data_IF_480431212724
#
_entry.id   IF_480431212724
#
_cell.length_a   1.000
_cell.length_b   1.000
_cell.length_c   1.000
_cell.angle_alpha   90.00
_cell.angle_beta   90.00
_cell.angle_gamma   90.00
#
_symmetry.space_group_name_H-M   'P 1'
#
loop_
_entity.id
_entity.type
_entity.pdbx_description
1 polymer ?
#
# COMPACT_ATOMS: atom_id res chain seq x y z
N UNK A 1 69.75 14.79 12.73
CA UNK A 1 69.42 13.36 13.11
C UNK A 1 68.15 13.60 13.81
N UNK A 2 67.00 13.97 14.09
CA UNK A 2 65.67 14.01 15.06
C UNK A 2 65.46 15.01 15.02
N UNK A 3 63.52 15.16 14.91
CA UNK A 3 63.03 16.69 14.95
C UNK A 3 62.21 16.11 16.06
N UNK A 4 61.44 16.85 16.85
CA UNK A 4 59.96 17.23 17.01
C UNK A 4 59.84 17.73 18.25
N UNK A 5 59.54 18.86 19.20
CA UNK A 5 58.54 19.21 18.96
C UNK A 5 57.25 18.80 19.69
N UNK A 6 57.01 19.18 21.07
CA UNK A 6 55.78 19.24 21.76
C UNK A 6 54.71 20.20 21.03
N UNK A 7 53.56 19.80 21.44
CA UNK A 7 52.56 21.04 22.01
C UNK A 7 51.10 20.63 20.80
N UNK A 8 49.96 19.45 21.38
CA UNK A 8 48.41 19.78 21.57
C UNK A 8 48.16 19.99 20.17
N UNK A 9 47.10 18.88 20.20
CA UNK A 9 46.08 19.30 19.68
C UNK A 9 45.12 18.07 19.53
N UNK A 10 44.32 17.91 20.86
CA UNK A 10 43.40 17.40 21.06
C UNK A 10 42.04 17.44 20.34
N UNK A 11 42.03 16.20 19.23
CA UNK A 11 40.95 16.16 18.36
C UNK A 11 39.53 15.44 19.04
N UNK A 12 38.94 16.33 20.08
CA UNK A 12 37.82 15.45 20.55
C UNK A 12 36.41 15.23 19.64
N UNK A 13 36.04 13.99 19.63
CA UNK A 13 35.29 13.13 18.98
C UNK A 13 34.24 14.19 18.77
N UNK A 14 33.52 14.47 17.56
CA UNK A 14 32.51 15.52 16.90
C UNK A 14 31.43 14.39 17.55
N UNK A 15 30.76 14.59 18.91
CA UNK A 15 29.35 13.92 18.81
C UNK A 15 28.42 14.91 17.53
N UNK A 16 28.40 13.48 17.22
CA UNK A 16 27.17 13.92 16.32
C UNK A 16 25.88 13.94 17.11
N UNK A 17 25.30 15.46 17.57
CA UNK A 17 24.37 15.47 18.41
C UNK A 17 23.00 14.98 17.38
N UNK A 18 22.65 13.14 18.00
CA UNK A 18 21.30 12.69 17.85
C UNK A 18 20.77 13.90 18.06
N UNK A 19 20.17 14.43 17.14
CA UNK A 19 18.81 15.30 17.03
C UNK A 19 17.81 14.17 17.73
N UNK A 20 17.65 14.35 18.83
CA UNK A 20 16.19 13.34 19.11
C UNK A 20 14.72 13.70 18.72
N UNK A 21 14.34 13.69 17.98
CA UNK A 21 12.94 13.65 17.06
C UNK A 21 12.21 13.81 18.91
N UNK A 22 11.41 15.55 18.55
CA UNK A 22 10.69 15.91 19.41
C UNK A 22 9.66 14.49 19.70
N UNK A 23 8.84 14.25 20.57
CA UNK A 23 7.86 13.32 21.01
C UNK A 23 6.79 13.79 20.57
N UNK A 24 5.94 12.92 19.27
CA UNK A 24 4.44 13.27 18.57
C UNK A 24 4.50 13.57 17.64
N UNK A 25 3.89 12.10 16.93
CA UNK A 25 3.93 12.29 15.52
C UNK A 25 5.55 11.75 14.37
N UNK A 26 5.57 10.83 13.78
CA UNK A 26 6.67 10.66 12.88
C UNK A 26 6.80 11.38 12.00
N UNK A 27 7.61 12.05 11.80
CA UNK A 27 8.18 13.46 11.11
C UNK A 27 7.92 12.22 9.09
N UNK A 28 7.23 13.58 8.44
CA UNK A 28 7.04 13.01 6.93
C UNK A 28 8.91 12.45 6.78
N UNK A 29 10.66 13.22 6.94
CA UNK A 29 11.35 12.89 6.68
C UNK A 29 11.39 11.51 7.09
N UNK A 30 11.10 11.09 8.80
CA UNK A 30 11.26 9.93 9.17
C UNK A 30 10.53 8.84 8.74
N UNK A 31 9.83 9.04 7.93
CA UNK A 31 8.43 8.21 7.39
C UNK A 31 9.27 7.54 5.79
N UNK A 32 9.97 8.64 5.23
CA UNK A 32 10.91 8.87 4.09
C UNK A 32 11.86 8.20 3.62
N UNK A 33 12.76 8.51 4.95
CA UNK A 33 13.93 7.38 5.41
C UNK A 33 13.78 6.22 5.27
N UNK A 34 12.30 5.90 6.64
CA UNK A 34 12.16 3.66 6.56
C UNK A 34 12.14 3.46 5.15
N UNK A 35 11.15 4.35 4.22
CA UNK A 35 10.56 3.68 3.01
C UNK A 35 12.02 3.45 2.01
N UNK A 36 13.03 4.47 2.36
CA UNK A 36 14.04 4.07 1.41
C UNK A 36 15.04 3.43 1.85
N UNK A 37 15.19 3.03 3.18
CA UNK A 37 15.97 1.69 3.70
C UNK A 37 15.07 0.90 3.56
N UNK A 38 13.21 0.32 4.06
CA UNK A 38 12.88 -0.75 3.46
C UNK A 38 12.80 -1.18 1.78
N UNK A 39 12.73 -0.26 0.92
CA UNK A 39 12.35 -0.25 -0.56
C UNK A 39 13.87 -0.23 -0.86
N UNK A 40 14.80 0.09 -0.33
CA UNK A 40 16.41 0.16 -0.91
C UNK A 40 16.55 0.90 -2.06
N UNK A 41 15.67 2.09 -2.05
CA UNK A 41 15.62 3.18 -2.97
C UNK A 41 17.02 3.93 -2.83
N UNK A 42 17.88 4.88 -3.53
CA UNK A 42 18.71 5.13 -4.06
C UNK A 42 18.96 6.36 -3.76
N UNK A 43 18.21 6.83 -3.74
CA UNK A 43 18.08 8.54 -2.93
C UNK A 43 16.50 8.53 -2.56
N UNK A 44 15.78 9.74 -1.37
CA UNK A 44 14.78 9.71 -0.87
C UNK A 44 14.73 10.70 -2.11
N UNK A 45 14.58 11.25 -2.48
CA UNK A 45 13.76 11.41 -3.77
C UNK A 45 12.28 10.34 -4.48
N UNK A 46 13.68 9.17 -4.61
CA UNK A 46 12.87 8.38 -5.64
C UNK A 46 12.00 7.65 -4.36
N UNK A 47 12.26 7.49 -3.06
CA UNK A 47 11.58 7.18 -2.09
C UNK A 47 10.46 7.69 -2.26
N UNK A 48 10.47 9.35 -2.07
CA UNK A 48 9.03 10.27 -1.80
C UNK A 48 8.24 10.07 -2.47
N UNK A 49 8.41 10.18 -4.07
CA UNK A 49 7.56 10.15 -6.09
C UNK A 49 7.08 8.59 -5.44
N UNK A 50 7.69 7.76 -4.49
CA UNK A 50 6.85 5.81 -4.41
C UNK A 50 6.00 6.31 -3.35
N UNK A 51 6.39 7.02 -1.99
CA UNK A 51 5.30 6.83 -1.26
C UNK A 51 4.31 8.24 -1.94
N UNK A 52 4.26 9.12 -2.75
CA UNK A 52 2.99 9.65 -3.25
C UNK A 52 2.35 9.12 -3.93
N UNK A 53 2.57 8.28 -4.76
CA UNK A 53 2.35 7.88 -5.79
C UNK A 53 0.98 6.84 -5.38
N UNK A 54 1.93 5.97 -4.54
CA UNK A 54 1.49 4.75 -3.40
C UNK A 54 0.14 5.46 -2.82
N UNK A 55 0.29 6.86 -1.68
CA UNK A 55 -0.61 7.31 -0.97
C UNK A 55 -1.92 7.68 -2.07
N UNK A 56 -1.23 8.59 -2.93
CA UNK A 56 -2.48 9.02 -3.51
C UNK A 56 -3.42 8.05 -5.06
N UNK A 57 -2.92 6.98 -4.98
CA UNK A 57 -3.27 5.88 -5.14
C UNK A 57 -4.03 5.15 -4.19
N UNK A 58 -3.96 4.66 -3.48
CA UNK A 58 -4.99 4.53 -2.03
C UNK A 58 -5.54 5.24 -1.71
N UNK A 59 -5.44 6.63 -1.65
CA UNK A 59 -6.63 7.57 -1.31
C UNK A 59 -7.90 7.59 -2.59
N UNK A 60 -8.30 6.82 -3.08
CA UNK A 60 -8.96 6.89 -4.38
C UNK A 60 -9.33 5.37 -4.07
N UNK A 61 -9.22 4.12 -2.95
CA UNK A 61 -9.41 3.42 -2.75
C UNK A 61 -10.48 3.23 -1.37
N UNK A 62 -9.93 3.90 -0.76
CA UNK A 62 -10.81 4.17 0.70
C UNK A 62 -11.54 4.79 0.41
N UNK A 63 -12.43 4.94 1.33
CA UNK A 63 -13.80 5.29 1.70
C UNK A 63 -14.23 5.46 3.34
N UNK A 64 -15.23 6.24 4.00
CA UNK A 64 -15.29 6.22 5.05
C UNK A 64 -14.32 6.48 6.20
N UNK A 65 -14.68 6.03 7.59
CA UNK A 65 -13.92 6.11 8.64
C UNK A 65 -12.71 5.60 8.61
N UNK A 66 -12.34 4.26 8.38
CA UNK A 66 -11.10 4.10 7.83
C UNK A 66 -10.07 5.06 7.14
N UNK A 67 -10.70 5.70 6.13
CA UNK A 67 -9.69 6.28 5.33
C UNK A 67 -9.57 8.15 6.18
N UNK A 68 -10.35 8.40 7.40
CA UNK A 68 -10.50 9.04 7.94
C UNK A 68 -9.09 8.76 9.17
N UNK A 69 -9.38 7.65 9.52
CA UNK A 69 -8.54 7.28 10.70
C UNK A 69 -7.13 6.90 10.09
N UNK A 70 -7.05 6.45 8.83
CA UNK A 70 -5.62 6.40 8.31
C UNK A 70 -5.07 7.64 8.15
N UNK A 71 -5.71 8.86 7.47
CA UNK A 71 -5.00 10.18 7.02
C UNK A 71 -4.71 10.68 8.55
N UNK A 72 -5.41 10.54 9.59
CA UNK A 72 -4.94 11.26 11.26
C UNK A 72 -3.29 10.54 11.60
N UNK A 73 -3.12 8.95 11.81
CA UNK A 73 -2.13 8.62 11.47
C UNK A 73 -0.57 8.77 10.94
N UNK A 74 -1.65 9.66 9.73
CA UNK A 74 -0.02 9.73 8.86
C UNK A 74 0.62 11.45 9.38
N UNK A 75 1.76 11.42 8.65
CA UNK A 75 2.59 12.71 8.89
C UNK A 75 1.73 12.94 8.03
N UNK A 76 1.73 14.70 8.51
CA UNK A 76 0.70 15.94 7.73
C UNK A 76 0.59 16.04 5.90
N UNK A 77 2.17 15.47 6.08
CA UNK A 77 2.30 15.81 4.14
C UNK A 77 1.83 14.68 3.42
N UNK A 78 2.06 13.10 3.79
CA UNK A 78 1.67 11.99 3.60
C UNK A 78 0.22 12.31 3.57
N UNK A 79 -0.59 12.79 4.62
CA UNK A 79 -2.34 12.79 4.85
C UNK A 79 -2.57 13.50 3.62
N UNK A 80 -1.97 15.09 3.31
CA UNK A 80 -2.71 15.61 2.45
C UNK A 80 -2.78 15.00 1.21
N UNK A 81 -1.56 14.73 0.62
CA UNK A 81 -1.34 13.91 -0.39
C UNK A 81 -2.20 12.44 -1.00
N UNK A 82 -2.59 12.00 0.40
CA UNK A 82 -3.75 10.73 0.61
C UNK A 82 -5.09 11.13 0.63
N UNK A 83 -5.66 12.34 1.71
CA UNK A 83 -6.73 12.86 1.32
C UNK A 83 -7.02 14.01 -0.03
N UNK A 84 -6.26 14.56 -0.91
CA UNK A 84 -6.28 15.14 -2.09
C UNK A 84 -7.72 14.34 -2.96
N UNK A 85 -7.48 12.81 -2.86
CA UNK A 85 -8.00 12.02 -3.74
C UNK A 85 -9.35 12.00 -3.64
N UNK A 86 -9.90 11.96 -4.75
CA UNK A 86 -11.49 11.47 -5.17
C UNK A 86 -11.56 9.88 -5.46
N UNK A 87 -12.36 9.69 -4.01
CA UNK A 87 -12.71 7.89 -3.99
C UNK A 87 -13.50 7.67 -5.13
N UNK A 88 -12.60 6.16 -5.87
CA UNK A 88 -13.39 5.67 -6.91
C UNK A 88 -14.54 5.44 -6.76
N UNK A 89 -15.34 5.40 -7.59
CA UNK A 89 -17.09 4.27 -7.39
C UNK A 89 -16.79 3.23 -7.29
N UNK A 90 -15.79 2.56 -8.02
CA UNK A 90 -15.45 0.85 -8.15
C UNK A 90 -13.89 0.94 -7.43
N UNK A 91 -13.77 -0.13 -6.23
CA UNK A 91 -12.37 -0.18 -5.75
C UNK A 91 -11.73 -1.19 -6.55
N UNK A 92 -10.25 -1.54 -7.02
CA UNK A 92 -9.89 -2.43 -7.74
C UNK A 92 -9.60 -3.39 -6.80
N UNK A 93 -8.96 -4.84 -7.17
CA UNK A 93 -8.47 -5.51 -6.23
C UNK A 93 -7.31 -4.90 -5.71
N UNK A 94 -6.55 -6.01 -5.46
CA UNK A 94 -4.37 -5.52 -4.97
C UNK A 94 -3.79 -5.96 -6.32
N UNK A 95 -4.27 -6.50 -7.29
CA UNK A 95 -3.71 -7.13 -8.64
C UNK A 95 -3.56 -5.77 -9.27
N UNK A 96 -4.94 -5.59 -9.51
CA UNK A 96 -5.56 -4.13 -10.14
C UNK A 96 -4.97 -3.10 -9.90
N UNK A 97 -4.77 -2.88 -9.06
CA UNK A 97 -4.32 -1.78 -8.21
C UNK A 97 -3.07 -1.71 -8.64
N UNK A 98 -1.89 -2.64 -8.27
CA UNK A 98 -0.49 -2.75 -8.90
C UNK A 98 -0.28 -2.38 -10.17
N UNK A 99 -1.55 -2.94 -11.25
CA UNK A 99 -1.20 -2.83 -12.63
C UNK A 99 -1.68 -1.48 -12.92
N UNK A 100 -2.57 -0.93 -12.16
CA UNK A 100 -2.83 0.81 -13.01
C UNK A 100 -2.09 1.49 -12.07
N UNK A 101 -1.40 1.35 -10.81
CA UNK A 101 -0.02 2.03 -10.39
C UNK A 101 0.54 2.19 -11.44
N UNK A 102 1.22 1.15 -12.03
CA UNK A 102 2.62 1.07 -12.77
C UNK A 102 2.04 1.42 -14.48
N UNK A 103 0.91 1.51 -14.64
CA UNK A 103 0.44 2.34 -15.69
C UNK A 103 0.74 3.68 -15.69
N UNK A 104 0.66 4.37 -14.47
CA UNK A 104 0.57 5.96 -14.36
C UNK A 104 1.85 5.86 -13.93
N UNK A 105 2.57 5.53 -13.14
CA UNK A 105 4.01 5.22 -13.26
C UNK A 105 4.99 5.01 -14.22
N UNK A 106 3.82 4.43 -15.17
CA UNK A 106 5.58 4.03 -16.62
C UNK A 106 5.98 2.87 -16.08
N UNK A 107 5.58 2.38 -15.03
CA UNK A 107 7.14 1.24 -14.56
C UNK A 107 5.88 -0.29 -14.99
N UNK A 108 6.88 -0.89 -14.36
CA UNK A 108 6.41 -2.82 -14.70
C UNK A 108 5.84 -3.32 -13.42
N UNK A 109 4.48 -3.74 -13.74
CA UNK A 109 4.13 -4.67 -12.29
C UNK A 109 4.65 -4.91 -11.22
N UNK A 110 5.75 -6.03 -12.09
CA UNK A 110 6.78 -6.26 -10.92
C UNK A 110 7.41 -5.14 -9.91
N UNK A 111 8.04 -4.65 -10.79
CA UNK A 111 9.03 -3.03 -9.79
C UNK A 111 7.15 -2.36 -8.60
N UNK A 112 5.95 -1.98 -9.84
CA UNK A 112 5.52 -1.14 -8.61
C UNK A 112 4.86 -2.37 -7.59
N UNK A 113 4.92 -3.71 -7.79
CA UNK A 113 4.33 -4.63 -6.11
C UNK A 113 5.72 -4.13 -5.63
N UNK A 114 6.83 -4.14 -5.82
CA UNK A 114 8.02 -4.09 -4.85
C UNK A 114 7.65 -2.27 -4.11
N UNK A 115 7.60 -1.53 -5.06
CA UNK A 115 7.32 -0.72 -4.64
C UNK A 115 6.07 0.05 -3.19
N UNK A 116 4.53 -0.48 -3.75
CA UNK A 116 3.72 -1.03 -2.72
C UNK A 116 4.22 -1.54 -1.60
N UNK A 117 4.71 -2.63 -1.63
CA UNK A 117 4.77 -3.28 -0.27
C UNK A 117 5.94 -2.64 0.54
N UNK A 118 7.15 -1.60 -0.35
CA UNK A 118 8.11 -0.83 0.43
C UNK A 118 7.23 0.27 1.05
N UNK A 119 6.32 0.79 0.25
CA UNK A 119 5.41 2.25 1.38
C UNK A 119 4.14 1.41 2.06
N UNK A 120 3.72 0.59 1.85
CA UNK A 120 2.80 0.37 2.74
C UNK A 120 3.37 -0.36 4.52
N UNK A 121 4.11 -1.07 4.07
CA UNK A 121 4.88 -1.93 5.09
C UNK A 121 5.30 -0.79 6.17
N UNK A 122 5.66 0.28 6.17
CA UNK A 122 5.93 1.82 6.96
C UNK A 122 4.87 1.97 7.53
N UNK A 123 3.99 2.38 6.90
CA UNK A 123 2.71 2.85 6.51
C UNK A 123 1.89 1.96 7.75
N UNK A 124 1.78 0.80 7.46
CA UNK A 124 1.01 -0.19 8.05
C UNK A 124 1.40 -0.15 9.73
N UNK A 125 2.64 0.04 10.06
CA UNK A 125 3.20 0.58 11.43
C UNK A 125 2.52 1.68 11.77
N UNK A 126 2.63 2.45 11.08
CA UNK A 126 2.16 3.98 11.88
C UNK A 126 0.57 3.70 11.65
N UNK A 127 -0.02 3.16 11.04
CA UNK A 127 -1.44 2.90 11.35
C UNK A 127 -2.07 1.86 12.14
N UNK A 128 -1.13 0.95 12.91
CA UNK A 128 -1.29 0.05 13.81
C UNK A 128 -2.26 -1.11 13.38
N UNK A 129 -1.76 -1.81 14.28
CA UNK A 129 -2.72 -3.78 13.54
C UNK A 129 -4.02 -3.41 13.61
N UNK A 130 -4.50 -2.89 14.05
CA UNK A 130 -6.01 -2.92 14.30
C UNK A 130 -6.65 -2.13 12.70
N UNK A 131 -6.22 -1.22 12.57
CA UNK A 131 -6.74 0.35 11.93
C UNK A 131 -6.11 -0.61 10.26
N UNK A 132 -5.02 -1.28 10.37
CA UNK A 132 -4.64 -2.27 8.87
C UNK A 132 -5.55 -3.14 8.78
N UNK A 133 -6.43 -3.94 10.14
CA UNK A 133 -7.58 -5.05 9.82
C UNK A 133 -8.34 -4.49 9.02
N UNK A 134 -9.09 -3.42 9.98
CA UNK A 134 -10.10 -2.53 9.08
C UNK A 134 -10.60 -2.36 7.72
N UNK A 135 -8.75 -1.92 7.16
CA UNK A 135 -8.67 -1.03 6.20
C UNK A 135 -8.41 -2.02 5.13
N UNK A 136 -7.79 -3.32 4.90
CA UNK A 136 -7.81 -4.61 4.42
C UNK A 136 -9.09 -5.12 4.61
N UNK A 137 -9.83 -5.24 5.24
CA UNK A 137 -11.51 -5.50 5.38
C UNK A 137 -12.29 -4.89 4.53
N UNK A 138 -11.85 -3.51 4.22
CA UNK A 138 -13.03 -2.77 3.41
C UNK A 138 -12.21 -2.85 2.03
N UNK A 139 -11.34 -3.32 1.77
CA UNK A 139 -10.92 -3.39 0.42
C UNK A 139 -11.23 -4.86 -0.26
N UNK A 140 -10.88 -4.69 -1.58
CA UNK A 140 -11.31 -5.81 -2.14
C UNK A 140 -10.15 -6.89 -2.23
N UNK A 141 -10.43 -7.86 -2.35
CA UNK A 141 -8.95 -8.66 -2.47
C UNK A 141 -7.76 -8.57 -2.86
N UNK A 142 -6.90 -9.29 -1.80
CA UNK A 142 -5.34 -9.03 -2.62
C UNK A 142 -4.47 -8.12 -1.95
N UNK A 143 -5.04 -7.32 -0.91
CA UNK A 143 -4.43 -6.04 -0.70
C UNK A 143 -3.85 -6.55 0.63
N UNK A 144 -4.35 -7.54 1.20
CA UNK A 144 -3.12 -8.25 2.56
C UNK A 144 -1.68 -8.59 2.07
N UNK A 145 -1.62 -8.99 0.95
CA UNK A 145 -0.54 -9.37 0.76
C UNK A 145 0.83 -8.15 0.54
N UNK A 146 -0.24 -7.36 -0.05
CA UNK A 146 0.65 -5.73 -0.47
C UNK A 146 0.87 -5.44 1.27
N UNK A 147 0.29 -5.20 1.67
CA UNK A 147 0.70 -5.05 3.45
C UNK A 147 1.63 -5.94 4.42
N UNK A 148 1.58 -6.69 3.99
CA UNK A 148 2.64 -7.77 4.13
C UNK A 148 2.74 -9.02 5.08
N UNK A 149 1.16 -8.86 5.11
CA UNK A 149 0.48 -9.51 6.12
C UNK A 149 0.00 -11.08 5.37
N UNK A 150 0.36 -12.37 5.78
CA UNK A 150 -0.35 -13.29 5.38
C UNK A 150 -2.03 -13.46 4.80
N UNK A 151 -2.39 -13.47 3.91
CA UNK A 151 -3.82 -13.73 3.30
C UNK A 151 -4.34 -15.22 3.92
N UNK A 152 -4.53 -15.28 4.92
CA UNK A 152 -5.30 -16.78 5.42
C UNK A 152 -6.83 -16.70 5.82
N UNK A 153 -7.58 -15.64 5.26
CA UNK A 153 -9.14 -15.52 5.24
C UNK A 153 -9.66 -15.56 3.70
N UNK A 154 -10.22 -16.65 3.76
CA UNK A 154 -11.04 -16.32 2.18
C UNK A 154 -11.33 -15.56 2.30
N UNK A 155 -11.70 -14.32 1.28
CA UNK A 155 -12.74 -13.49 1.21
C UNK A 155 -13.86 -13.61 0.49
N UNK A 156 -15.11 -12.72 1.15
CA UNK A 156 -16.26 -12.97 0.58
C UNK A 156 -16.16 -12.62 -0.78
N UNK A 157 -16.52 -14.05 -1.68
CA UNK A 157 -16.76 -13.59 -3.18
C UNK A 157 -18.02 -13.27 -3.05
N UNK A 158 -18.02 -12.16 -3.55
CA UNK A 158 -19.05 -11.08 -4.19
C UNK A 158 -19.76 -12.44 -5.61
N UNK A 159 -20.23 -12.60 -5.01
CA UNK A 159 -20.51 -13.41 -6.42
C UNK A 159 -21.30 -12.69 -7.08
N UNK A 160 -20.83 -12.45 -8.08
CA UNK A 160 -21.23 -11.96 -9.57
C UNK A 160 -22.79 -13.31 -9.95
N UNK A 161 -23.91 -12.52 -9.57
CA UNK A 161 -25.15 -13.28 -10.35
C UNK A 161 -25.17 -13.28 -11.76
N UNK A 162 -24.51 -14.09 -12.32
CA UNK A 162 -24.80 -14.07 -13.72
C UNK A 162 -26.34 -14.55 -13.91
N UNK A 163 -27.15 -13.69 -13.45
CA UNK A 163 -29.07 -14.02 -14.53
C UNK A 163 -29.00 -15.03 -15.52
N UNK A 164 -28.38 -16.15 -15.43
CA UNK A 164 -28.54 -17.03 -16.40
C UNK A 164 -30.16 -17.01 -16.76
N UNK A 165 -31.13 -15.98 -17.73
CA UNK A 165 -31.80 -16.31 -17.79
C UNK A 165 -32.52 -17.66 -18.02
N UNK A 166 -33.12 -18.10 -17.61
CA UNK A 166 -34.28 -19.40 -18.22
C UNK A 166 -35.44 -19.01 -19.55
N UNK A 167 -34.75 -19.80 -20.64
CA UNK A 167 -35.76 -19.55 -21.76
C UNK A 167 -36.11 -21.05 -22.38
N UNK A 168 -37.29 -21.19 -21.99
CA UNK A 168 -38.18 -21.78 -22.69
C UNK A 168 -38.21 -23.71 -22.52
N UNK A 169 -39.18 -23.75 -21.75
CA UNK A 169 -39.05 -25.42 -22.01
C UNK A 169 -40.25 -25.90 -23.37
N UNK A 170 -40.00 -26.37 -24.16
CA UNK A 170 -40.42 -27.66 -24.75
C UNK A 170 -40.76 -28.66 -25.05
N UNK A 171 -41.52 -29.06 -24.66
CA UNK A 171 -41.56 -30.80 -24.61
C UNK A 171 -41.96 -31.05 -25.90
N UNK A 172 -40.89 -32.30 -25.94
CA UNK A 172 -40.70 -33.33 -27.01
C UNK A 172 -41.79 -34.20 -26.86
N UNK A 173 -43.03 -34.77 -27.62
CA UNK A 173 -43.12 -36.26 -27.50
C UNK A 173 -42.67 -36.96 -28.43
N UNK A 174 -41.91 -38.36 -27.57
CA UNK A 174 -41.75 -39.22 -28.43
C UNK A 174 -42.65 -39.71 -28.43
N UNK A 175 -42.75 -40.27 -30.16
CA UNK A 175 -43.09 -40.87 -30.98
C UNK A 175 -43.70 -42.65 -30.64
N UNK A 176 -44.56 -43.11 -30.75
CA UNK A 176 -45.13 -44.88 -30.52
C UNK A 176 -44.37 -44.97 -31.48
N UNK A 177 -43.92 -46.18 -31.72
CA UNK A 177 -43.51 -46.99 -32.87
C UNK A 177 -43.54 -48.90 -31.79
N UNK A 178 -44.69 -49.11 -32.35
CA UNK A 178 -44.80 -50.53 -31.66
C UNK A 178 -44.06 -51.77 -32.25
N UNK A 179 -44.18 -53.18 -31.79
CA UNK A 179 -43.83 -54.21 -32.31
C UNK A 179 -44.70 -55.33 -32.00
N UNK A 180 -45.60 -55.68 -32.66
CA UNK A 180 -46.23 -57.20 -32.40
C UNK A 180 -45.46 -58.16 -32.83
#
# INVERSE_FOLDING_TARGET
MTLQTETTTSTAPMASTMSAPARGGTSYSALLERVRYEGAYPTRERAEESVRSVLAALGRQLVGDERVDLAARLPVEAALVFTAQVPATTPLTGWEFVKDLAHRTGGSPATTRWDVGAVLAPVAKLAGPELVDRVIDRLPSGYALLFGRAELRPHRRTTRTTGTTGTAGATRPFADRGAA
#
